data_IF_900973088071
#
_entry.id   IF_900973088071
#
_cell.length_a   1.000
_cell.length_b   1.000
_cell.length_c   1.000
_cell.angle_alpha   90.00
_cell.angle_beta   90.00
_cell.angle_gamma   90.00
#
_symmetry.space_group_name_H-M   'P 1'
#
loop_
_entity.id
_entity.type
_entity.pdbx_description
1 polymer ?
#
# COMPACT_ATOMS: atom_id res chain seq x y z
N UNK A 1 3.33 -48.69 -74.78
CA UNK A 1 3.29 -49.94 -74.02
C UNK A 1 1.87 -49.72 -73.35
N UNK A 2 1.40 -50.04 -72.27
CA UNK A 2 -0.23 -50.61 -72.11
C UNK A 2 -0.49 -49.78 -70.81
N UNK A 3 -2.24 -49.09 -71.15
CA UNK A 3 -3.02 -49.43 -70.14
C UNK A 3 -3.44 -49.36 -68.91
N UNK A 4 -4.65 -47.85 -68.04
CA UNK A 4 -5.06 -48.63 -67.25
C UNK A 4 -4.49 -48.32 -65.28
N UNK A 5 -5.26 -47.63 -64.57
CA UNK A 5 -5.78 -46.81 -64.56
C UNK A 5 -5.28 -45.86 -63.53
N UNK A 6 -6.57 -45.11 -62.54
CA UNK A 6 -7.97 -45.08 -62.58
C UNK A 6 -8.56 -43.27 -61.95
N UNK A 7 -9.60 -43.53 -61.24
CA UNK A 7 -10.51 -42.30 -60.84
C UNK A 7 -10.95 -42.85 -58.96
N UNK A 8 -10.98 -41.63 -58.06
CA UNK A 8 -11.99 -40.43 -58.18
C UNK A 8 -11.27 -39.63 -56.79
N UNK A 9 -11.81 -38.44 -57.02
CA UNK A 9 -12.11 -37.37 -56.11
C UNK A 9 -11.63 -37.17 -54.26
N UNK A 10 -11.50 -36.31 -54.01
CA UNK A 10 -12.59 -35.19 -53.84
C UNK A 10 -11.81 -33.93 -53.58
N UNK A 11 -12.65 -33.16 -53.80
CA UNK A 11 -12.70 -31.38 -53.46
C UNK A 11 -13.23 -31.20 -52.25
N UNK A 12 -12.57 -30.42 -51.68
CA UNK A 12 -13.41 -29.34 -50.40
C UNK A 12 -15.09 -29.59 -50.20
N UNK A 13 -15.03 -29.91 -48.94
CA UNK A 13 -16.72 -29.60 -48.05
C UNK A 13 -15.83 -29.60 -46.80
N UNK A 14 -15.16 -28.58 -46.37
CA UNK A 14 -14.85 -27.80 -45.21
C UNK A 14 -16.30 -26.99 -44.74
N UNK A 15 -16.82 -27.63 -43.71
CA UNK A 15 -18.61 -27.86 -43.54
C UNK A 15 -19.05 -26.32 -43.28
N UNK A 16 -20.19 -25.75 -43.19
CA UNK A 16 -20.43 -24.25 -43.40
C UNK A 16 -20.24 -24.34 -41.78
N UNK A 17 -20.51 -24.97 -40.77
CA UNK A 17 -20.74 -25.11 -39.24
C UNK A 17 -19.30 -24.35 -39.03
N UNK A 18 -17.68 -24.77 -39.60
CA UNK A 18 -16.87 -24.38 -38.59
C UNK A 18 -16.37 -22.82 -38.73
N UNK A 19 -17.40 -22.26 -39.93
CA UNK A 19 -16.87 -21.03 -40.58
C UNK A 19 -17.54 -20.38 -39.83
N UNK A 20 -18.69 -20.43 -39.16
CA UNK A 20 -19.24 -19.76 -38.20
C UNK A 20 -18.75 -19.63 -36.82
N UNK A 21 -17.92 -21.11 -36.72
CA UNK A 21 -17.00 -21.11 -35.15
C UNK A 21 -16.05 -19.84 -35.33
N UNK A 22 -15.56 -20.29 -36.59
CA UNK A 22 -14.20 -18.96 -36.67
C UNK A 22 -14.74 -17.55 -36.80
N UNK A 23 -15.94 -17.23 -36.93
CA UNK A 23 -16.22 -16.33 -36.60
C UNK A 23 -16.89 -16.01 -35.33
N UNK A 24 -17.61 -16.64 -34.93
CA UNK A 24 -17.96 -16.23 -33.25
C UNK A 24 -16.59 -16.17 -32.15
N UNK A 25 -15.57 -16.59 -32.43
CA UNK A 25 -14.11 -16.33 -31.37
C UNK A 25 -13.62 -15.39 -32.10
N UNK A 26 -13.66 -14.53 -33.40
CA UNK A 26 -13.27 -13.19 -33.96
C UNK A 26 -14.32 -12.07 -32.99
N UNK A 27 -15.42 -11.99 -32.67
CA UNK A 27 -16.11 -11.25 -32.07
C UNK A 27 -16.03 -10.95 -30.68
N UNK A 28 -15.80 -12.29 -29.63
CA UNK A 28 -15.00 -11.90 -28.59
C UNK A 28 -13.72 -11.77 -28.14
N UNK A 29 -12.74 -11.58 -28.91
CA UNK A 29 -11.82 -11.10 -29.03
C UNK A 29 -11.66 -9.25 -29.04
N UNK A 30 -12.80 -8.95 -29.58
CA UNK A 30 -12.93 -7.84 -30.07
C UNK A 30 -13.83 -6.77 -28.62
N UNK A 31 -14.65 -7.49 -28.29
CA UNK A 31 -15.45 -7.44 -26.75
C UNK A 31 -14.46 -7.25 -25.64
N UNK A 32 -13.93 -8.21 -25.33
CA UNK A 32 -13.06 -8.52 -24.40
C UNK A 32 -11.94 -6.76 -24.16
N UNK A 33 -11.53 -6.82 -25.43
CA UNK A 33 -10.29 -5.79 -25.99
C UNK A 33 -11.17 -4.37 -24.45
N UNK A 34 -12.39 -3.99 -25.33
CA UNK A 34 -13.08 -2.86 -25.06
C UNK A 34 -13.56 -3.31 -23.68
N UNK A 35 -13.76 -4.35 -23.29
CA UNK A 35 -13.89 -4.75 -21.66
C UNK A 35 -13.10 -4.53 -20.50
N UNK A 36 -11.62 -4.83 -21.10
CA UNK A 36 -10.39 -4.86 -20.66
C UNK A 36 -10.00 -3.48 -20.02
N UNK A 37 -10.03 -2.53 -21.65
CA UNK A 37 -9.89 -1.01 -21.65
C UNK A 37 -10.91 -0.44 -20.66
N UNK A 38 -12.31 -0.55 -20.43
CA UNK A 38 -13.09 -0.37 -19.20
C UNK A 38 -13.17 -0.30 -17.74
N UNK A 39 -12.51 -1.68 -17.91
CA UNK A 39 -11.63 -1.93 -16.46
C UNK A 39 -10.34 -1.48 -16.18
N UNK A 40 -9.59 -1.26 -17.40
CA UNK A 40 -8.24 -0.33 -16.96
C UNK A 40 -8.64 0.94 -17.31
N UNK A 41 -9.38 1.83 -17.67
CA UNK A 41 -9.79 3.07 -17.80
C UNK A 41 -10.74 3.34 -16.13
N UNK A 42 -11.37 2.61 -15.56
CA UNK A 42 -12.34 2.72 -14.05
C UNK A 42 -11.02 2.68 -12.77
N UNK A 43 -9.99 1.45 -13.39
CA UNK A 43 -8.98 1.65 -12.19
C UNK A 43 -8.58 2.42 -12.18
N UNK A 44 -8.16 3.09 -13.56
CA UNK A 44 -7.38 4.58 -13.76
C UNK A 44 -7.72 5.49 -12.87
N UNK A 45 -8.49 5.74 -13.40
CA UNK A 45 -9.63 7.13 -12.58
C UNK A 45 -9.74 6.61 -11.35
N UNK A 46 -10.06 5.51 -10.67
CA UNK A 46 -10.21 5.56 -8.93
C UNK A 46 -9.09 5.17 -8.91
N UNK A 47 -7.93 4.47 -9.11
CA UNK A 47 -6.53 4.91 -8.56
C UNK A 47 -6.22 5.87 -9.11
N UNK A 48 -6.31 7.45 -9.56
CA UNK A 48 -5.67 8.47 -9.68
C UNK A 48 -6.60 9.22 -8.60
N UNK A 49 -7.78 9.12 -8.25
CA UNK A 49 -8.28 9.82 -6.63
C UNK A 49 -7.71 8.95 -5.96
N UNK A 50 -7.43 7.28 -5.69
CA UNK A 50 -6.80 6.69 -4.44
C UNK A 50 -5.45 7.51 -4.34
N UNK A 51 -5.26 7.73 -5.21
CA UNK A 51 -3.27 8.10 -5.22
C UNK A 51 -3.25 10.09 -5.29
N UNK A 52 -3.62 10.70 -5.42
CA UNK A 52 -4.53 12.01 -4.76
C UNK A 52 -4.62 11.69 -3.02
N UNK A 53 -5.81 10.92 -3.01
CA UNK A 53 -5.95 10.83 -1.64
C UNK A 53 -5.16 10.08 -0.31
N UNK A 54 -4.46 9.13 -0.93
CA UNK A 54 -3.15 8.67 -0.22
C UNK A 54 -2.23 9.33 0.37
N UNK A 55 -2.16 10.50 -0.30
CA UNK A 55 -1.11 11.62 -0.28
C UNK A 55 -1.45 12.88 0.93
N UNK A 56 -2.69 12.89 0.59
CA UNK A 56 -3.58 14.34 0.82
C UNK A 56 -4.39 13.55 2.45
N UNK A 57 -4.98 12.44 3.26
CA UNK A 57 -5.30 12.33 3.57
C UNK A 57 -4.66 11.94 5.11
N UNK A 58 -3.12 11.02 4.68
CA UNK A 58 -2.25 11.53 5.90
C UNK A 58 -2.07 12.90 6.80
N UNK A 59 -1.56 13.75 5.65
CA UNK A 59 -1.80 14.97 5.88
C UNK A 59 -2.69 15.96 6.99
N UNK A 60 -4.00 15.15 6.29
CA UNK A 60 -5.23 16.03 6.75
C UNK A 60 -5.06 15.20 8.49
N UNK A 61 -5.01 14.17 8.56
CA UNK A 61 -4.84 13.52 9.60
C UNK A 61 -3.90 14.01 10.84
N UNK A 62 -2.59 14.16 10.01
CA UNK A 62 -1.30 14.98 10.95
C UNK A 62 -2.03 16.52 10.78
N UNK A 63 -2.36 17.08 10.53
CA UNK A 63 -2.48 18.14 10.89
C UNK A 63 -3.64 18.63 12.19
N UNK A 64 -4.62 17.68 12.38
CA UNK A 64 -5.77 17.42 13.15
C UNK A 64 -4.98 16.92 14.27
N UNK A 65 -3.91 15.87 13.80
CA UNK A 65 -3.26 15.56 15.30
C UNK A 65 -2.23 16.67 15.80
N UNK A 66 -1.47 17.21 15.22
CA UNK A 66 -1.32 18.29 15.43
C UNK A 66 -1.67 19.48 16.42
N UNK A 67 -2.71 20.04 15.76
CA UNK A 67 -3.63 20.76 16.84
C UNK A 67 -3.87 20.28 18.18
N UNK A 68 -4.29 18.96 18.16
CA UNK A 68 -5.24 18.34 19.50
C UNK A 68 -3.36 18.04 20.30
N UNK A 69 -2.10 17.67 20.04
CA UNK A 69 -1.36 16.94 20.61
C UNK A 69 -0.44 17.98 21.01
N UNK A 70 0.37 18.30 21.86
CA UNK A 70 1.85 18.91 22.44
C UNK A 70 2.67 17.64 22.12
N UNK A 71 3.41 17.60 21.68
CA UNK A 71 4.62 16.91 21.68
C UNK A 71 5.59 17.62 22.19
N UNK A 72 6.75 16.86 23.45
CA UNK A 72 7.56 17.55 24.10
C UNK A 72 8.54 17.94 23.23
N UNK A 73 9.28 18.95 24.58
CA UNK A 73 10.56 19.63 23.79
C UNK A 73 11.60 18.59 23.58
N UNK A 74 11.67 17.43 23.90
CA UNK A 74 12.55 16.39 23.81
C UNK A 74 12.41 15.49 22.65
N UNK A 75 11.23 15.58 22.33
CA UNK A 75 10.69 14.82 20.49
C UNK A 75 11.46 15.50 19.47
N UNK A 76 12.62 14.20 18.96
CA UNK A 76 12.80 15.43 18.16
C UNK A 76 12.47 13.89 16.59
N UNK A 77 11.98 12.90 16.56
CA UNK A 77 11.49 12.47 15.19
C UNK A 77 9.94 12.59 15.40
N UNK A 78 9.39 12.65 14.08
CA UNK A 78 8.09 13.16 13.01
C UNK A 78 7.58 14.78 13.99
N UNK A 79 8.64 15.40 14.14
CA UNK A 79 8.17 16.86 14.43
C UNK A 79 9.49 17.87 13.31
N UNK A 80 8.43 18.51 12.62
CA UNK A 80 9.06 19.78 11.75
C UNK A 80 10.54 20.70 12.51
N UNK A 81 11.07 21.49 11.30
CA UNK A 81 12.69 21.82 12.32
C UNK A 81 12.98 21.05 13.14
N UNK A 82 12.39 19.70 13.70
CA UNK A 82 13.63 19.05 14.56
C UNK A 82 14.48 17.77 13.42
N UNK A 83 15.31 17.29 14.38
CA UNK A 83 16.00 16.25 13.41
C UNK A 83 16.71 15.49 14.61
N UNK A 84 17.06 14.19 14.21
CA UNK A 84 17.80 13.47 15.03
C UNK A 84 19.48 13.88 14.99
N UNK A 85 19.98 14.67 14.18
CA UNK A 85 21.36 15.47 14.30
C UNK A 85 21.44 16.10 15.17
N UNK A 86 20.48 16.83 15.79
CA UNK A 86 19.96 17.92 17.29
C UNK A 86 20.02 17.02 18.46
N UNK A 87 19.33 15.84 18.27
CA UNK A 87 19.30 14.87 19.43
C UNK A 87 21.02 13.92 19.61
N UNK A 88 21.53 13.83 18.65
CA UNK A 88 22.63 13.06 18.57
C UNK A 88 24.05 14.36 19.08
N UNK A 89 23.61 15.84 18.53
CA UNK A 89 24.22 16.98 19.03
C UNK A 89 24.50 17.01 20.47
N UNK A 90 23.34 17.58 21.43
CA UNK A 90 23.00 17.08 22.20
C UNK A 90 23.44 16.27 23.36
N UNK A 91 23.16 15.11 22.91
CA UNK A 91 23.94 13.69 23.29
C UNK A 91 25.58 13.97 23.68
N UNK A 92 26.09 13.95 22.61
CA UNK A 92 27.82 13.96 22.08
C UNK A 92 28.10 14.97 23.07
N UNK A 93 27.69 16.60 23.48
CA UNK A 93 27.99 17.30 24.13
C UNK A 93 27.71 17.09 25.90
N UNK A 94 26.54 16.74 25.76
CA UNK A 94 26.24 15.64 27.39
C UNK A 94 27.62 14.71 27.93
N UNK A 95 27.65 13.79 26.63
CA UNK A 95 28.90 12.88 27.18
C UNK A 95 30.82 13.67 27.59
N UNK A 96 30.95 14.90 26.85
CA UNK A 96 32.12 15.79 26.73
C UNK A 96 32.08 16.19 27.85
N UNK A 97 30.50 17.15 28.17
CA UNK A 97 31.07 17.83 29.51
C UNK A 97 30.75 16.72 30.88
N UNK A 98 30.65 15.56 30.96
CA UNK A 98 30.94 14.53 31.92
C UNK A 98 32.26 14.04 32.33
N UNK A 99 32.72 14.23 30.84
CA UNK A 99 34.45 13.62 30.47
C UNK A 99 35.00 15.08 30.74
N UNK A 100 34.94 16.03 30.70
CA UNK A 100 35.62 17.40 30.97
C UNK A 100 35.79 17.37 32.72
N UNK A 101 34.91 17.21 33.51
CA UNK A 101 34.50 16.46 34.69
C UNK A 101 34.64 15.64 35.51
N UNK A 102 35.33 14.78 34.21
CA UNK A 102 36.04 13.04 35.37
C UNK A 102 34.69 12.73 36.00
N UNK A 103 33.18 12.51 36.14
CA UNK A 103 32.09 11.81 36.15
C UNK A 103 31.84 11.27 35.33
N UNK A 104 31.13 9.96 36.45
CA UNK A 104 30.45 8.77 35.28
C UNK A 104 29.06 9.43 34.91
N UNK A 105 28.87 9.04 33.46
CA UNK A 105 27.66 9.22 32.94
C UNK A 105 27.24 7.32 32.54
N UNK A 106 25.76 7.45 33.26
CA UNK A 106 25.22 6.10 32.70
C UNK A 106 23.79 6.61 31.60
N UNK A 107 23.93 6.04 30.80
CA UNK A 107 22.36 6.53 29.88
C UNK A 107 21.85 4.84 29.09
N UNK A 108 20.70 4.92 29.01
CA UNK A 108 19.84 3.87 29.01
C UNK A 108 19.44 4.13 27.80
N UNK A 109 19.27 3.22 26.37
CA UNK A 109 19.35 3.43 25.25
C UNK A 109 17.31 2.55 24.92
N UNK A 110 16.57 3.02 25.18
CA UNK A 110 14.59 2.24 24.96
C UNK A 110 14.75 2.32 22.95
N UNK A 111 14.87 0.87 22.88
CA UNK A 111 14.03 0.99 21.53
C UNK A 111 12.63 0.33 22.09
N UNK A 112 11.86 0.65 21.17
CA UNK A 112 10.47 0.80 21.40
C UNK A 112 10.05 -0.10 20.31
N UNK A 113 10.59 -0.46 18.82
CA UNK A 113 10.04 -1.01 17.72
C UNK A 113 8.65 -1.96 18.07
N UNK A 114 9.11 -2.90 18.66
CA UNK A 114 8.51 -4.01 19.04
C UNK A 114 7.37 -3.48 19.43
N UNK A 115 7.31 -2.89 20.46
CA UNK A 115 6.40 -2.10 21.58
C UNK A 115 5.02 -1.48 20.38
N UNK A 116 5.23 -0.65 19.42
CA UNK A 116 4.04 -0.28 18.27
C UNK A 116 3.12 -1.78 17.86
N UNK A 117 4.20 -2.34 17.74
CA UNK A 117 3.01 -3.27 16.83
C UNK A 117 2.19 -4.08 17.88
N UNK A 118 2.94 -3.76 19.29
CA UNK A 118 1.73 -4.49 20.19
C UNK A 118 0.62 -3.76 20.83
N UNK A 119 0.30 -2.19 20.03
CA UNK A 119 -0.38 -1.10 20.71
C UNK A 119 -1.72 -1.59 20.77
N UNK A 120 -2.51 -2.18 21.88
CA UNK A 120 -4.24 -2.78 20.67
C UNK A 120 -4.41 -1.31 20.30
N UNK A 121 -5.31 -1.95 19.33
CA UNK A 121 -6.24 -0.81 18.13
C UNK A 121 -7.14 -0.36 19.10
N UNK A 122 -7.52 -0.21 20.53
CA UNK A 122 -8.42 0.38 20.67
C UNK A 122 -8.03 1.28 21.60
N UNK A 123 -6.65 1.20 22.53
CA UNK A 123 -6.29 1.78 23.19
C UNK A 123 -5.46 3.16 21.84
N UNK A 124 -5.61 3.46 21.01
CA UNK A 124 -5.30 4.22 20.06
C UNK A 124 -7.29 5.14 19.27
N UNK A 125 -7.89 4.45 19.80
CA UNK A 125 -9.26 5.19 19.48
C UNK A 125 -9.91 5.74 20.89
N UNK A 126 -9.50 5.32 22.13
CA UNK A 126 -9.72 5.96 22.89
C UNK A 126 -8.72 7.13 23.59
N UNK A 127 -8.00 7.14 22.75
CA UNK A 127 -6.53 8.41 23.16
C UNK A 127 -7.04 9.24 22.13
N UNK A 128 -7.53 9.04 21.13
CA UNK A 128 -8.27 10.14 20.09
C UNK A 128 -9.59 10.32 20.63
N UNK A 129 -10.35 9.70 21.22
CA UNK A 129 -12.02 10.05 21.50
C UNK A 129 -11.45 11.51 22.95
N UNK A 130 -10.49 10.83 23.79
CA UNK A 130 -9.97 11.62 25.16
C UNK A 130 -8.92 12.91 24.47
N UNK A 131 -8.96 13.07 23.01
CA UNK A 131 -8.04 14.81 23.08
C UNK A 131 -9.43 15.38 21.77
N UNK A 132 -10.43 14.99 22.41
CA UNK A 132 -11.81 15.52 21.50
C UNK A 132 -11.76 15.74 19.86
N UNK A 133 -11.21 14.62 19.43
CA UNK A 133 -11.58 14.03 18.17
C UNK A 133 -12.58 13.67 17.60
N UNK A 134 -13.54 14.41 16.13
CA UNK A 134 -14.72 14.43 16.05
C UNK A 134 -14.84 12.69 15.58
N UNK A 135 -15.55 12.20 16.24
CA UNK A 135 -15.70 10.50 16.29
C UNK A 135 -15.77 9.75 14.37
N UNK A 136 -16.35 10.79 13.54
CA UNK A 136 -16.01 10.47 11.96
C UNK A 136 -14.79 10.51 11.66
N UNK A 137 -13.78 11.32 12.39
CA UNK A 137 -12.27 11.44 12.15
C UNK A 137 -11.41 9.64 12.52
N UNK A 138 -12.29 9.73 13.84
CA UNK A 138 -11.91 8.57 14.48
C UNK A 138 -12.37 6.90 13.21
N UNK A 139 -13.51 7.28 12.91
CA UNK A 139 -13.75 5.77 12.19
C UNK A 139 -13.34 5.66 10.77
N UNK A 140 -12.94 7.20 9.65
CA UNK A 140 -12.19 6.99 8.45
C UNK A 140 -10.65 6.37 9.02
N UNK A 141 -10.18 6.70 10.24
CA UNK A 141 -8.22 6.21 10.77
C UNK A 141 -8.83 4.52 10.76
N UNK A 142 -9.86 4.42 11.84
CA UNK A 142 -10.16 2.57 11.73
C UNK A 142 -10.43 2.05 10.20
N UNK A 143 -11.01 2.83 9.65
CA UNK A 143 -11.27 1.62 8.37
C UNK A 143 -9.56 1.81 7.54
N UNK A 144 -9.07 2.93 7.65
CA UNK A 144 -7.63 2.57 7.20
C UNK A 144 -6.47 1.43 7.79
N UNK A 145 -7.18 1.20 9.08
CA UNK A 145 -6.21 -0.56 9.91
C UNK A 145 -7.48 -1.53 8.95
N UNK A 146 -8.47 -1.33 9.37
CA UNK A 146 -9.35 -2.53 9.31
C UNK A 146 -9.77 -3.08 7.59
N UNK A 147 -9.56 -2.04 6.70
CA UNK A 147 -9.11 -2.68 4.90
C UNK A 147 -7.71 -3.06 4.80
N UNK A 148 -6.68 -3.48 5.45
CA UNK A 148 -5.31 -3.02 5.28
C UNK A 148 -5.18 -4.40 4.89
N UNK A 149 -5.35 -4.76 3.40
CA UNK A 149 -4.36 -6.22 2.95
C UNK A 149 -3.39 -6.21 2.39
N UNK A 150 -2.28 -6.70 2.62
CA UNK A 150 -1.00 -6.96 2.31
C UNK A 150 -0.42 -7.93 1.13
N UNK A 151 0.05 -7.64 0.13
CA UNK A 151 0.83 -8.88 -0.84
C UNK A 151 2.70 -8.52 -0.55
N UNK A 152 3.33 -9.21 -0.95
CA UNK A 152 4.71 -8.44 -0.66
C UNK A 152 5.19 -9.54 -2.25
N UNK A 153 6.25 -8.53 -2.68
CA UNK A 153 6.65 -9.23 -4.30
C UNK A 153 8.26 -9.73 -3.63
N UNK A 154 8.35 -10.69 -4.11
CA UNK A 154 9.27 -11.54 -4.12
C UNK A 154 9.72 -11.96 -5.76
N UNK A 155 10.85 -12.40 -5.59
CA UNK A 155 12.12 -12.62 -6.90
C UNK A 155 10.95 -14.18 -7.72
N UNK A 156 10.22 -14.67 -7.05
CA UNK A 156 9.29 -15.77 -7.29
C UNK A 156 7.74 -15.41 -7.50
N UNK A 157 7.58 -14.08 -7.82
CA UNK A 157 5.77 -13.99 -7.86
C UNK A 157 5.60 -12.50 -6.91
N UNK A 158 4.66 -11.76 -6.80
CA UNK A 158 3.55 -11.69 -5.62
C UNK A 158 2.97 -12.71 -4.34
N UNK A 159 3.20 -12.49 -3.48
CA UNK A 159 2.18 -13.33 -2.41
C UNK A 159 0.65 -13.24 -2.44
N UNK A 160 0.11 -13.98 -2.33
CA UNK A 160 -1.37 -13.99 -1.83
C UNK A 160 -1.64 -12.73 -0.73
N UNK A 161 -2.91 -12.21 -0.88
CA UNK A 161 -2.95 -11.53 -0.10
C UNK A 161 -3.10 -11.70 1.04
N UNK A 162 -2.50 -11.21 2.06
CA UNK A 162 -3.17 -11.43 3.69
C UNK A 162 -3.77 -9.97 4.23
N UNK A 163 -4.45 -10.81 5.58
CA UNK A 163 -4.67 -8.97 6.59
C UNK A 163 -3.68 -8.52 6.98
N UNK A 164 -3.84 -7.11 7.43
CA UNK A 164 -3.03 -6.72 7.98
C UNK A 164 -3.61 -6.52 9.77
N UNK A 165 -2.81 -6.72 10.74
CA UNK A 165 -3.42 -7.03 12.57
C UNK A 165 -3.23 -5.81 13.03
#
# INVERSE_FOLDING_TARGET
MSSSSSHPTDGLTRTKTEHTFDLLQREEETTLNIGWLWVHLRWREEMFEAQELACVFPKMIETILRSVTQATANQFRFMPGRSTTKAIHVLRRLMEKYREKKKDLHMMFIDLEKAYNSVPRQLIWDSLESRGIPWRYIEIIRDTYASAKTSVRAPVGDTDFFSVE
#
